data_IF_267842667309
#
_entry.id   IF_267842667309
#
_cell.length_a   1.000
_cell.length_b   1.000
_cell.length_c   1.000
_cell.angle_alpha   90.00
_cell.angle_beta   90.00
_cell.angle_gamma   90.00
#
_symmetry.space_group_name_H-M   'P 1'
#
loop_
_entity.id
_entity.type
_entity.pdbx_description
1 polymer ?
#
# COMPACT_ATOMS: atom_id res chain seq x y z
N UNK A 1 7.33 9.82 -22.16
CA UNK A 1 6.78 10.29 -21.18
C UNK A 1 5.34 10.79 -21.60
N UNK A 2 4.89 9.82 -21.06
CA UNK A 2 3.01 10.20 -20.95
C UNK A 2 2.36 9.27 -19.78
N UNK A 3 1.47 10.58 -19.51
CA UNK A 3 0.30 10.36 -17.93
C UNK A 3 0.05 9.44 -18.10
N UNK A 4 0.20 8.57 -16.58
CA UNK A 4 -0.91 7.49 -16.32
C UNK A 4 -2.20 7.86 -16.15
N UNK A 5 -3.07 7.16 -16.28
CA UNK A 5 -4.53 6.92 -15.59
C UNK A 5 -4.69 6.59 -14.21
N UNK A 6 -4.80 7.38 -13.55
CA UNK A 6 -5.72 6.76 -12.20
C UNK A 6 -6.54 5.62 -11.78
N UNK A 7 -7.42 5.19 -13.16
CA UNK A 7 -8.37 4.38 -13.39
C UNK A 7 -7.75 2.85 -13.69
N UNK A 8 -6.07 3.28 -14.40
CA UNK A 8 -5.50 1.91 -14.90
C UNK A 8 -4.89 1.58 -13.28
N UNK A 9 -4.62 2.56 -12.30
CA UNK A 9 -4.36 1.84 -10.58
C UNK A 9 -5.45 0.82 -10.14
N UNK A 10 -5.36 -0.12 -10.26
CA UNK A 10 -6.12 -1.59 -9.87
C UNK A 10 -5.44 -2.15 -8.67
N UNK A 11 -6.11 -2.35 -7.67
CA UNK A 11 -5.95 -3.33 -6.64
C UNK A 11 -7.19 -4.81 -6.63
N UNK A 12 -6.48 -6.02 -6.72
CA UNK A 12 -6.67 -7.06 -6.90
C UNK A 12 -6.30 -8.04 -5.70
N UNK A 13 -7.23 -8.82 -5.60
CA UNK A 13 -7.38 -10.02 -4.10
C UNK A 13 -7.66 -11.32 -4.95
N UNK A 14 -7.43 -12.28 -4.32
CA UNK A 14 -7.88 -13.70 -4.66
C UNK A 14 -9.11 -13.91 -4.33
N UNK A 15 -10.24 -14.14 -4.90
CA UNK A 15 -11.58 -14.74 -4.56
C UNK A 15 -11.49 -16.38 -5.49
N UNK A 16 -11.73 -17.05 -4.67
CA UNK A 16 -11.87 -18.79 -4.73
C UNK A 16 -10.61 -19.52 -6.09
N UNK A 17 -9.40 -18.63 -5.36
CA UNK A 17 -8.22 -19.23 -6.19
C UNK A 17 -7.73 -18.80 -7.66
N UNK A 18 -8.63 -17.12 -7.83
CA UNK A 18 -8.07 -16.32 -8.81
C UNK A 18 -8.01 -14.94 -8.42
N UNK A 19 -7.19 -14.41 -9.31
CA UNK A 19 -6.76 -12.67 -9.07
C UNK A 19 -7.77 -12.01 -9.42
N UNK A 20 -9.00 -11.39 -8.69
CA UNK A 20 -9.81 -10.40 -9.24
C UNK A 20 -9.85 -9.19 -8.59
N UNK A 21 -10.29 -7.96 -9.77
CA UNK A 21 -10.34 -6.91 -9.03
C UNK A 21 -11.33 -6.22 -7.98
N UNK A 22 -10.99 -5.67 -7.14
CA UNK A 22 -11.46 -4.87 -6.34
C UNK A 22 -13.03 -4.10 -6.51
N UNK A 23 -14.16 -4.61 -6.79
CA UNK A 23 -14.86 -3.82 -7.13
C UNK A 23 -15.39 -2.65 -6.54
N UNK A 24 -16.09 -1.15 -7.30
CA UNK A 24 -16.19 -0.06 -6.94
C UNK A 24 -15.28 1.05 -6.41
N UNK A 25 -14.02 0.44 -6.18
CA UNK A 25 -13.07 1.08 -5.68
C UNK A 25 -12.55 2.63 -6.65
N UNK A 26 -12.75 3.50 -6.21
CA UNK A 26 -12.67 5.19 -6.34
C UNK A 26 -11.73 5.68 -6.59
N UNK A 27 -10.80 5.06 -4.93
CA UNK A 27 -9.31 6.14 -4.97
C UNK A 27 -8.64 4.89 -4.25
N UNK A 28 -7.35 4.33 -4.97
CA UNK A 28 -6.19 3.97 -4.35
C UNK A 28 -5.14 4.28 -4.61
N UNK A 29 -3.85 4.45 -3.52
CA UNK A 29 -2.98 5.10 -2.89
C UNK A 29 -1.93 4.06 -2.40
N UNK A 30 -0.61 3.95 -2.63
CA UNK A 30 0.25 3.05 -2.14
C UNK A 30 1.31 4.11 -1.62
N UNK A 31 2.19 3.61 -0.55
CA UNK A 31 3.29 4.10 0.51
C UNK A 31 4.42 3.17 0.63
N UNK A 32 5.85 3.82 0.40
CA UNK A 32 6.58 2.37 0.88
C UNK A 32 7.20 3.09 2.33
N UNK A 33 7.07 3.16 3.29
CA UNK A 33 7.64 3.43 4.49
C UNK A 33 9.01 3.06 4.65
N UNK A 34 10.03 3.76 5.47
CA UNK A 34 11.36 3.03 5.47
C UNK A 34 11.82 4.13 7.34
N UNK A 35 12.39 2.50 7.77
CA UNK A 35 12.87 2.89 9.19
C UNK A 35 14.28 3.93 8.78
N UNK A 36 14.51 4.66 9.60
CA UNK A 36 15.94 5.59 9.22
C UNK A 36 17.04 5.21 10.53
N UNK A 37 17.98 4.42 10.07
CA UNK A 37 19.00 4.24 11.61
C UNK A 37 20.55 5.21 11.37
N UNK A 38 20.41 5.91 12.18
CA UNK A 38 21.04 7.52 12.08
C UNK A 38 22.74 6.81 12.81
N UNK A 39 23.68 6.87 11.97
CA UNK A 39 24.94 6.25 12.70
C UNK A 39 26.04 7.65 12.32
N UNK A 40 25.67 8.47 12.64
CA UNK A 40 26.55 9.89 12.81
C UNK A 40 27.39 9.87 13.90
N UNK A 41 28.67 9.77 13.55
CA UNK A 41 29.54 9.91 14.79
C UNK A 41 30.27 11.33 14.65
N UNK A 42 31.12 11.43 15.39
CA UNK A 42 32.20 12.62 15.98
C UNK A 42 32.92 13.04 14.85
N UNK A 43 33.35 12.35 13.65
CA UNK A 43 34.45 12.01 12.96
C UNK A 43 33.57 12.67 11.25
N UNK A 44 31.94 12.46 11.73
CA UNK A 44 31.08 12.73 10.34
C UNK A 44 31.15 13.87 9.49
N UNK A 45 31.33 14.07 8.51
CA UNK A 45 31.60 15.37 7.42
C UNK A 45 30.61 16.72 8.15
N UNK A 46 30.57 18.20 7.98
CA UNK A 46 29.41 19.06 7.86
C UNK A 46 28.60 18.97 6.87
N UNK A 47 27.52 18.94 7.33
CA UNK A 47 26.50 19.15 6.05
C UNK A 47 27.03 20.02 4.97
N UNK A 48 27.29 21.19 4.71
CA UNK A 48 27.99 22.01 4.17
C UNK A 48 29.64 22.49 3.88
N UNK A 49 30.43 22.47 2.95
CA UNK A 49 31.60 22.36 3.37
C UNK A 49 32.13 24.08 3.63
N UNK A 50 32.91 23.79 4.93
CA UNK A 50 33.27 25.24 6.59
C UNK A 50 32.22 25.10 7.09
N UNK A 51 31.46 24.53 6.99
CA UNK A 51 30.14 24.38 7.84
C UNK A 51 30.06 23.81 9.06
N UNK A 52 29.78 24.41 10.40
CA UNK A 52 30.06 24.12 12.00
C UNK A 52 28.93 22.75 12.14
N UNK A 53 28.06 22.35 11.65
CA UNK A 53 27.16 21.62 11.95
C UNK A 53 27.40 20.38 10.99
N UNK A 54 27.46 19.23 11.82
CA UNK A 54 27.64 17.52 11.01
C UNK A 54 26.48 16.98 10.48
N UNK A 55 26.68 16.31 8.93
CA UNK A 55 25.41 16.14 8.19
C UNK A 55 25.63 14.42 8.64
N UNK A 56 24.07 14.45 8.76
CA UNK A 56 23.82 13.29 9.01
C UNK A 56 23.55 11.99 8.33
N UNK A 57 24.60 11.21 8.62
CA UNK A 57 24.79 9.68 8.11
C UNK A 57 23.52 8.30 8.35
N UNK A 58 22.91 7.89 7.59
CA UNK A 58 22.14 6.87 7.60
C UNK A 58 22.80 5.51 6.75
N UNK A 59 22.41 4.36 7.87
CA UNK A 59 22.72 2.92 7.75
C UNK A 59 21.88 2.13 6.72
N UNK A 60 22.19 2.36 5.50
CA UNK A 60 21.91 1.51 4.20
C UNK A 60 20.95 0.59 4.46
N UNK A 61 20.29 -0.11 4.70
CA UNK A 61 19.51 -1.69 4.54
C UNK A 61 19.57 -1.78 6.16
N UNK A 62 19.56 -0.90 7.38
CA UNK A 62 19.86 -0.52 8.97
C UNK A 62 18.03 -0.89 9.48
N UNK A 63 17.79 -0.35 8.49
CA UNK A 63 16.33 0.20 9.23
C UNK A 63 15.23 -0.99 8.70
N UNK A 64 13.95 -1.40 9.00
CA UNK A 64 12.82 -1.61 8.50
C UNK A 64 11.91 -0.78 7.32
N UNK A 65 11.57 -1.86 6.92
CA UNK A 65 10.90 -1.44 5.39
C UNK A 65 9.62 -1.83 5.39
N UNK A 66 8.35 -1.02 5.17
CA UNK A 66 7.21 -1.60 4.82
C UNK A 66 6.21 -1.05 4.07
N UNK A 67 5.25 -1.27 3.18
CA UNK A 67 4.51 -1.17 2.25
C UNK A 67 3.24 -0.76 2.96
N UNK A 68 2.37 0.41 2.49
CA UNK A 68 0.85 0.29 2.77
C UNK A 68 0.46 0.62 1.61
N UNK A 69 -1.52 0.07 1.54
CA UNK A 69 -1.79 0.22 0.81
C UNK A 69 -3.68 0.77 1.13
N UNK A 70 -3.85 1.87 0.96
CA UNK A 70 -5.13 2.88 1.08
C UNK A 70 -5.86 2.34 -0.06
N UNK A 71 -7.34 2.00 0.13
CA UNK A 71 -8.16 1.75 -0.92
C UNK A 71 -9.33 2.78 -0.28
N UNK A 72 -10.38 3.59 -1.43
CA UNK A 72 -11.39 3.43 -0.61
C UNK A 72 -12.73 3.44 -1.98
N UNK A 73 -13.88 3.38 -1.75
CA UNK A 73 -14.98 3.00 -3.07
C UNK A 73 -16.30 3.03 -2.68
N UNK A 74 -17.27 2.69 -3.29
CA UNK A 74 -18.71 2.49 -3.07
C UNK A 74 -18.76 1.13 -2.94
N UNK A 75 -19.94 0.57 -1.75
CA UNK A 75 -19.95 -1.06 -1.53
C UNK A 75 -20.75 -1.58 -2.58
N UNK A 76 -20.40 -2.46 -3.81
CA UNK A 76 -21.55 -2.84 -4.66
C UNK A 76 -21.80 -4.05 -4.40
N UNK A 77 -21.82 -5.00 -3.14
CA UNK A 77 -22.22 -5.97 -2.67
C UNK A 77 -21.44 -7.30 -3.44
N UNK A 78 -20.07 -7.12 -4.20
CA UNK A 78 -19.73 -8.50 -5.05
C UNK A 78 -18.98 -8.78 -4.29
N UNK A 79 -19.23 -10.15 -4.28
CA UNK A 79 -18.59 -11.52 -3.70
C UNK A 79 -16.85 -11.27 -2.75
N UNK A 80 -15.97 -10.07 -3.85
CA UNK A 80 -14.44 -10.29 -3.35
C UNK A 80 -14.94 -9.20 -2.40
N UNK A 81 -15.71 -8.18 -2.24
CA UNK A 81 -15.81 -7.18 -1.39
C UNK A 81 -16.26 -7.69 0.06
N UNK A 82 -17.17 -8.81 0.28
CA UNK A 82 -17.95 -9.37 1.13
C UNK A 82 -16.89 -10.53 1.56
N UNK A 83 -15.88 -10.96 0.40
CA UNK A 83 -14.35 -11.68 1.39
C UNK A 83 -13.56 -10.79 1.75
N UNK A 84 -13.12 -9.79 1.27
CA UNK A 84 -12.58 -8.90 2.19
C UNK A 84 -12.70 -8.48 3.63
N UNK A 85 -14.10 -8.29 3.77
CA UNK A 85 -14.76 -7.91 4.66
C UNK A 85 -14.38 -8.82 5.66
N UNK A 86 -15.11 -9.95 5.57
CA UNK A 86 -14.79 -11.26 6.11
C UNK A 86 -13.18 -11.44 6.69
N UNK A 87 -12.26 -11.53 5.51
CA UNK A 87 -10.45 -11.53 6.01
C UNK A 87 -10.24 -10.25 6.92
N UNK A 88 -10.63 -9.09 6.98
CA UNK A 88 -10.85 -7.89 7.28
C UNK A 88 -11.53 -8.07 9.27
N UNK A 89 -12.32 -8.98 9.40
CA UNK A 89 -12.88 -9.44 10.74
C UNK A 89 -11.83 -10.52 11.24
N UNK A 90 -11.28 -11.16 10.33
CA UNK A 90 -10.88 -12.22 10.98
C UNK A 90 -8.98 -12.21 11.44
N UNK A 91 -8.62 -10.86 10.83
CA UNK A 91 -7.21 -10.35 10.74
C UNK A 91 -6.22 -11.12 10.28
N UNK A 92 -7.07 -11.45 9.18
CA UNK A 92 -6.07 -12.48 7.67
C UNK A 92 -5.46 -11.98 6.89
N UNK A 93 -3.55 -12.25 7.28
CA UNK A 93 -2.84 -12.03 6.02
C UNK A 93 -3.25 -12.81 4.83
N UNK A 94 -3.40 -12.49 3.70
CA UNK A 94 -3.91 -12.27 2.12
C UNK A 94 -2.94 -12.06 1.37
N UNK A 95 -2.82 -12.65 0.39
CA UNK A 95 -2.28 -11.68 -0.92
C UNK A 95 -3.12 -11.27 -1.65
N UNK A 96 -2.28 -9.83 -1.98
CA UNK A 96 -2.80 -9.10 -2.98
C UNK A 96 -2.00 -8.46 -3.69
N UNK A 97 -2.72 -7.64 -5.18
CA UNK A 97 -1.62 -7.65 -6.49
C UNK A 97 -2.14 -6.39 -6.15
N UNK A 98 -1.41 -5.28 -6.49
CA UNK A 98 -1.09 -3.71 -7.36
C UNK A 98 -1.00 -3.75 -8.57
N UNK A 99 -1.72 -3.09 -9.39
CA UNK A 99 -1.63 -3.16 -11.03
C UNK A 99 -1.77 -1.93 -11.10
N UNK A 100 -0.50 -1.30 -12.12
CA UNK A 100 -0.15 0.01 -12.80
C UNK A 100 -0.74 0.20 -13.87
N UNK A 101 -0.73 1.45 -14.42
CA UNK A 101 -1.06 1.32 -15.62
C UNK A 101 -0.01 1.30 -16.67
N UNK A 102 1.22 0.75 -16.45
CA UNK A 102 2.25 0.85 -17.48
C UNK A 102 2.48 -0.65 -17.86
N UNK A 103 1.57 -1.09 -16.75
CA UNK A 103 1.37 -3.03 -17.12
C UNK A 103 2.23 -3.35 -15.47
N UNK A 104 3.22 -3.08 -14.98
CA UNK A 104 3.65 -2.93 -13.62
C UNK A 104 2.67 -3.70 -12.80
N UNK A 105 3.39 -4.30 -12.02
CA UNK A 105 2.59 -5.34 -10.41
C UNK A 105 3.42 -5.18 -9.38
N UNK A 106 2.66 -5.29 -8.28
CA UNK A 106 3.39 -5.31 -7.35
C UNK A 106 2.24 -6.43 -6.41
N UNK A 107 2.93 -7.41 -6.11
CA UNK A 107 2.30 -8.33 -5.57
C UNK A 107 2.81 -8.99 -4.46
N UNK A 108 2.06 -8.90 -2.88
CA UNK A 108 2.36 -9.39 -1.59
C UNK A 108 1.48 -9.68 -0.94
N UNK A 109 1.82 -10.07 0.46
CA UNK A 109 0.76 -10.70 1.56
C UNK A 109 0.59 -9.80 2.35
N UNK A 110 -0.91 -9.14 2.50
CA UNK A 110 -1.15 -8.18 3.55
C UNK A 110 -2.35 -8.08 4.24
N UNK A 111 -1.80 -7.72 5.31
CA UNK A 111 -3.25 -7.73 6.38
C UNK A 111 -4.02 -6.39 6.28
N UNK A 112 -5.59 -6.41 6.07
CA UNK A 112 -6.10 -5.32 6.54
C UNK A 112 -6.38 -4.57 7.88
N UNK A 113 -5.40 -3.64 8.16
CA UNK A 113 -5.85 -3.08 9.42
C UNK A 113 -6.41 -1.67 9.73
N UNK A 114 -7.44 -1.33 8.52
CA UNK A 114 -8.10 -0.40 9.28
C UNK A 114 -9.37 -1.16 7.54
N UNK A 115 -10.58 -1.15 8.53
CA UNK A 115 -12.13 -1.44 7.71
C UNK A 115 -13.30 -0.89 7.84
N UNK A 116 -13.51 0.85 7.21
CA UNK A 116 -14.77 1.04 7.16
C UNK A 116 -15.90 0.83 6.34
N UNK A 117 -17.74 1.13 6.63
CA UNK A 117 -18.43 1.44 5.78
C UNK A 117 -19.36 2.55 6.39
N UNK A 118 -19.71 3.40 5.31
CA UNK A 118 -20.24 4.42 5.51
C UNK A 118 -21.45 4.46 4.72
N UNK A 119 -22.42 5.11 5.13
CA UNK A 119 -23.49 5.31 4.46
C UNK A 119 -24.42 6.49 4.56
N UNK A 120 -25.11 7.79 4.36
CA UNK A 120 -26.21 8.81 4.00
C UNK A 120 -27.02 8.22 3.53
N UNK A 121 -28.45 8.99 4.10
CA UNK A 121 -29.59 8.34 3.83
C UNK A 121 -30.08 9.05 2.69
N UNK A 122 -29.39 9.91 2.10
CA UNK A 122 -29.58 10.11 0.50
C UNK A 122 -27.90 10.19 -0.35
N UNK A 123 -26.90 8.81 0.09
CA UNK A 123 -26.07 8.94 -0.38
C UNK A 123 -25.88 7.56 -1.35
N UNK A 124 -24.83 7.33 -1.36
CA UNK A 124 -24.07 5.56 -1.72
C UNK A 124 -23.94 5.12 -0.37
N UNK A 125 -23.62 3.28 -0.19
CA UNK A 125 -22.96 3.29 0.67
C UNK A 125 -21.54 3.38 0.17
N UNK A 126 -20.31 3.55 0.97
CA UNK A 126 -18.95 3.84 0.82
C UNK A 126 -17.95 2.54 1.73
N UNK A 127 -16.84 2.31 1.04
CA UNK A 127 -16.32 1.70 2.06
C UNK A 127 -14.63 2.34 1.74
N UNK A 128 -13.68 1.99 3.19
CA UNK A 128 -12.18 2.49 3.01
C UNK A 128 -11.59 1.27 3.57
N UNK A 129 -10.72 1.40 3.20
CA UNK A 129 -9.65 0.06 4.08
C UNK A 129 -7.95 0.29 3.70
N UNK A 130 -7.64 0.08 4.75
CA UNK A 130 -6.24 0.26 5.02
C UNK A 130 -5.37 -1.44 4.86
N UNK A 131 -4.44 -1.51 4.51
CA UNK A 131 -3.62 -2.90 3.85
C UNK A 131 -1.87 -2.80 4.19
N UNK A 132 -1.52 -3.09 5.21
CA UNK A 132 0.07 -3.42 5.70
C UNK A 132 0.65 -4.64 5.58
N UNK A 133 1.88 -4.44 4.79
CA UNK A 133 2.42 -5.40 4.22
C UNK A 133 2.93 -6.65 5.63
N UNK A 134 2.75 -7.40 4.53
CA UNK A 134 3.96 -8.71 6.15
C UNK A 134 4.31 -9.56 4.89
N UNK A 135 5.68 -9.51 5.28
CA UNK A 135 6.91 -10.58 4.71
C UNK A 135 7.26 -9.62 3.34
N UNK A 136 7.59 -10.20 2.18
CA UNK A 136 8.14 -9.84 1.20
C UNK A 136 7.20 -9.53 -0.10
N UNK A 137 7.46 -8.45 -0.68
CA UNK A 137 6.78 -8.13 -1.53
C UNK A 137 8.04 -7.75 -2.97
N UNK A 138 6.66 -8.52 -4.34
CA UNK A 138 7.76 -8.65 -5.08
C UNK A 138 7.11 -7.80 -6.54
N UNK A 139 8.00 -7.04 -6.95
CA UNK A 139 7.95 -6.31 -8.18
C UNK A 139 7.95 -6.98 -9.49
N UNK A 140 7.18 -6.66 -10.30
CA UNK A 140 6.84 -7.23 -11.89
C UNK A 140 6.90 -6.59 -12.47
N UNK A 141 8.17 -6.11 -13.59
CA UNK A 141 8.09 -5.08 -14.51
C UNK A 141 6.98 -5.84 -16.02
N UNK A 142 6.31 -5.05 -16.87
CA UNK A 142 5.67 -5.40 -18.16
C UNK A 142 6.75 -5.65 -18.94
#
# INVERSE_FOLDING_TARGET
>A
MAAQKGSALLLKATLSGSLTTIAGLRSTSMSINGEMVDVTTKDSNPLVAGGADKAREILEGGGIRSMSISASGVFTDSALENDIRISAQKGQIREYKLVFGDGDDITGNFLITSYERAGEFNGEETYSMTLESSGQVTHTSA
#
